data_IF_755299853082
#
_entry.id   IF_755299853082
#
_cell.length_a   1.000
_cell.length_b   1.000
_cell.length_c   1.000
_cell.angle_alpha   90.00
_cell.angle_beta   90.00
_cell.angle_gamma   90.00
#
_symmetry.space_group_name_H-M   'P 1'
#
loop_
_entity.id
_entity.type
_entity.pdbx_description
1 polymer ?
#
# COMPACT_ATOMS: atom_id res chain seq x y z
N UNK A 1 -13.43 -1.33 -14.68
CA UNK A 1 -14.44 -0.84 -16.57
C UNK A 1 -15.47 -1.44 -16.28
N UNK A 2 -16.40 -0.58 -16.84
CA UNK A 2 -18.01 -0.83 -17.28
C UNK A 2 -18.32 0.35 -17.94
N UNK A 3 -19.49 0.26 -19.01
CA UNK A 3 -20.17 1.26 -19.70
C UNK A 3 -19.15 2.40 -20.13
N UNK A 4 -17.91 2.26 -20.59
CA UNK A 4 -16.91 2.89 -21.30
C UNK A 4 -15.64 3.39 -20.35
N UNK A 5 -16.29 3.25 -19.00
CA UNK A 5 -15.19 4.09 -17.55
C UNK A 5 -14.65 3.60 -16.89
N UNK A 6 -13.75 3.82 -16.39
CA UNK A 6 -13.17 2.86 -14.60
C UNK A 6 -13.87 3.23 -14.22
N UNK A 7 -14.23 1.97 -12.83
CA UNK A 7 -14.85 2.51 -12.09
C UNK A 7 -14.27 2.26 -10.58
N UNK A 8 -13.49 1.91 -10.67
CA UNK A 8 -12.62 1.49 -9.55
C UNK A 8 -10.70 1.65 -9.75
N UNK A 9 -10.66 2.64 -9.55
CA UNK A 9 -9.55 3.48 -10.25
C UNK A 9 -8.29 3.88 -8.68
N UNK A 10 -7.11 3.06 -8.81
CA UNK A 10 -6.08 3.28 -7.90
C UNK A 10 -5.38 5.11 -7.39
N UNK A 11 -6.06 5.19 -6.33
CA UNK A 11 -5.61 6.52 -6.04
C UNK A 11 -3.83 7.29 -6.55
N UNK A 12 -3.15 6.12 -6.92
CA UNK A 12 -2.25 6.27 -7.27
C UNK A 12 -0.90 6.62 -6.95
N UNK A 13 -0.09 7.16 -7.65
CA UNK A 13 1.67 8.10 -6.66
C UNK A 13 1.56 9.35 -6.97
N UNK A 14 1.29 9.79 -6.04
CA UNK A 14 1.48 11.62 -6.01
C UNK A 14 2.86 12.00 -6.06
N UNK A 15 3.57 11.54 -5.47
CA UNK A 15 4.72 12.32 -5.01
C UNK A 15 5.84 10.71 -4.82
N UNK A 16 6.88 11.01 -4.69
CA UNK A 16 8.52 10.35 -4.09
C UNK A 16 8.91 11.10 -2.89
N UNK A 17 8.30 12.27 -3.09
CA UNK A 17 8.84 12.85 -1.28
C UNK A 17 8.23 12.44 0.18
N UNK A 18 9.21 12.16 0.64
CA UNK A 18 8.09 11.95 1.86
C UNK A 18 7.48 13.15 2.81
N UNK A 19 6.65 12.81 2.42
CA UNK A 19 5.51 14.08 3.48
C UNK A 19 4.16 13.33 3.50
N UNK A 20 3.18 13.84 4.44
CA UNK A 20 1.90 13.21 4.38
C UNK A 20 1.01 12.70 2.76
N UNK A 21 1.18 13.19 2.48
CA UNK A 21 0.30 13.08 0.76
C UNK A 21 0.82 11.57 0.40
N UNK A 22 2.34 11.52 0.48
CA UNK A 22 2.77 10.22 0.29
C UNK A 22 2.18 9.11 0.87
N UNK A 23 2.29 9.02 1.86
CA UNK A 23 1.44 7.92 2.75
C UNK A 23 0.13 8.01 2.89
N UNK A 24 -0.81 9.11 2.54
CA UNK A 24 -2.04 9.29 2.63
C UNK A 24 -2.53 8.21 1.04
N UNK A 25 -1.63 8.40 0.25
CA UNK A 25 -1.53 7.80 -1.15
C UNK A 25 -1.04 6.11 -0.91
N UNK A 26 -0.51 6.01 -0.13
CA UNK A 26 0.15 4.47 0.01
C UNK A 26 -0.62 3.62 0.96
N UNK A 27 -1.19 4.13 1.78
CA UNK A 27 -1.74 3.63 3.00
C UNK A 27 -3.18 2.48 2.54
N UNK A 28 -3.29 1.60 3.20
CA UNK A 28 -4.76 0.73 2.58
C UNK A 28 -5.46 1.33 2.39
N UNK A 29 -6.10 2.76 3.19
CA UNK A 29 -7.26 3.19 2.87
C UNK A 29 -7.33 4.16 1.69
N UNK A 30 -6.48 3.80 0.34
CA UNK A 30 -6.71 4.51 -0.77
C UNK A 30 -7.06 3.61 -1.95
N UNK A 31 -6.94 2.46 -1.23
CA UNK A 31 -7.17 1.35 -2.06
C UNK A 31 -8.48 0.90 -1.48
N UNK A 32 -9.05 -0.11 -2.91
CA UNK A 32 -10.11 -0.78 -2.81
C UNK A 32 -9.61 -2.31 -2.39
N UNK A 33 -9.85 -2.35 -1.21
CA UNK A 33 -9.12 -3.81 -0.17
C UNK A 33 -9.72 -3.86 1.11
N UNK A 34 -9.92 -4.61 2.18
CA UNK A 34 -9.91 -4.27 3.07
C UNK A 34 -9.16 -4.15 4.10
N UNK A 35 -9.32 -3.81 5.51
CA UNK A 35 -9.06 -3.56 6.83
C UNK A 35 -9.49 -4.47 7.87
N UNK A 36 -8.69 -4.94 9.09
CA UNK A 36 -8.99 -5.32 9.92
C UNK A 36 -8.64 -4.32 11.37
N UNK A 37 -9.77 -3.74 12.08
CA UNK A 37 -9.80 -3.03 12.83
C UNK A 37 -9.01 -1.38 12.38
N UNK A 38 -9.26 -1.02 11.32
CA UNK A 38 -8.76 0.17 10.85
C UNK A 38 -7.37 -0.14 10.39
N UNK A 39 -6.91 -1.12 10.74
CA UNK A 39 -4.80 -0.95 10.36
C UNK A 39 -4.40 -1.03 9.01
N UNK A 40 -3.43 -0.52 8.66
CA UNK A 40 -2.35 -0.94 7.63
C UNK A 40 -1.91 -2.23 7.53
N UNK A 41 -2.15 -3.16 6.45
CA UNK A 41 -1.45 -4.25 6.19
C UNK A 41 0.18 -4.21 5.65
N UNK A 42 0.35 -3.71 5.34
CA UNK A 42 1.45 -2.67 4.79
C UNK A 42 2.06 -1.73 5.75
N UNK A 43 3.06 -1.08 6.38
CA UNK A 43 3.57 -0.34 6.77
C UNK A 43 4.47 0.98 6.40
N UNK A 44 4.33 1.78 5.41
CA UNK A 44 5.62 2.68 4.82
C UNK A 44 6.27 3.23 5.79
N UNK A 45 7.61 3.21 6.06
CA UNK A 45 8.47 3.86 6.60
C UNK A 45 8.94 5.32 5.98
N UNK A 46 8.99 5.28 4.14
CA UNK A 46 9.49 6.03 3.61
C UNK A 46 9.13 6.01 2.23
N UNK A 47 9.36 6.69 1.17
CA UNK A 47 8.51 6.69 -0.41
C UNK A 47 9.40 4.85 -1.08
N UNK A 48 10.23 4.65 0.00
CA UNK A 48 11.25 3.12 -0.49
C UNK A 48 10.58 1.86 0.31
N UNK A 49 11.33 2.61 1.49
CA UNK A 49 11.22 0.99 2.34
C UNK A 49 9.87 0.84 3.65
N UNK A 50 9.23 -0.01 3.97
CA UNK A 50 8.17 -0.61 4.94
C UNK A 50 8.93 -0.94 5.79
N UNK A 51 8.38 -1.04 7.40
CA UNK A 51 8.73 -1.27 8.94
C UNK A 51 7.92 -2.57 8.42
N UNK A 52 6.82 -2.88 7.93
CA UNK A 52 6.30 -3.98 7.87
C UNK A 52 5.53 -3.86 6.73
N UNK A 53 5.45 -5.31 5.92
CA UNK A 53 4.98 -5.87 4.43
C UNK A 53 4.07 -6.56 4.71
N UNK A 54 2.90 -6.99 4.15
CA UNK A 54 1.87 -7.77 4.00
C UNK A 54 2.90 -8.97 2.95
N UNK A 55 2.66 -9.60 3.29
CA UNK A 55 3.12 -11.47 3.07
C UNK A 55 1.77 -12.21 3.15
N UNK A 56 2.00 -13.37 1.91
CA UNK A 56 1.52 -14.32 2.05
C UNK A 56 1.61 -15.49 3.03
N UNK A 57 0.62 -16.27 3.57
CA UNK A 57 0.68 -16.94 4.05
C UNK A 57 1.72 -18.22 4.02
N UNK A 58 2.80 -18.63 5.55
CA UNK A 58 3.81 -19.01 4.63
C UNK A 58 5.20 -18.68 4.07
N UNK A 59 5.18 -17.54 3.91
CA UNK A 59 6.57 -16.56 3.15
C UNK A 59 7.49 -16.65 4.03
N UNK A 60 8.73 -16.92 3.96
CA UNK A 60 9.79 -16.74 4.61
C UNK A 60 11.34 -15.96 3.77
N UNK A 61 10.81 -14.99 4.71
CA UNK A 61 12.43 -14.24 3.81
C UNK A 61 13.80 -14.78 4.16
N UNK A 62 14.70 -15.24 3.07
CA UNK A 62 15.99 -16.19 3.60
C UNK A 62 16.91 -14.67 4.11
N UNK A 63 17.64 -14.85 4.97
CA UNK A 63 18.96 -13.25 4.78
C UNK A 63 20.04 -14.23 4.13
N UNK A 64 20.35 -13.54 3.00
CA UNK A 64 21.45 -13.41 1.69
C UNK A 64 22.70 -13.20 2.92
N UNK A 65 23.50 -14.37 3.40
CA UNK A 65 25.07 -14.21 3.85
C UNK A 65 25.74 -13.57 2.84
#
# INVERSE_FOLDING_TARGET
FANGEDILVDAGRFTYVPKAERFEFKDSTAHNTTTVDRKNFTVCKDSWECSKLSAPLGFRAVQKG
#
